data_IF_891559668171
#
_entry.id   IF_891559668171
#
_cell.length_a   1.000
_cell.length_b   1.000
_cell.length_c   1.000
_cell.angle_alpha   90.00
_cell.angle_beta   90.00
_cell.angle_gamma   90.00
#
_symmetry.space_group_name_H-M   'P 1'
#
loop_
_entity.id
_entity.type
_entity.pdbx_description
1 polymer ?
#
# COMPACT_ATOMS: atom_id res chain seq x y z
N UNK A 1 37.06 33.13 50.78
CA UNK A 1 37.30 32.38 52.32
C UNK A 1 36.04 31.22 51.72
N UNK A 2 37.03 29.68 51.30
CA UNK A 2 38.34 29.38 51.53
C UNK A 2 38.37 28.50 52.90
N UNK A 3 37.55 27.20 52.17
CA UNK A 3 37.64 25.88 52.90
C UNK A 3 38.37 24.69 52.30
N UNK A 4 39.75 25.04 52.27
CA UNK A 4 40.26 24.03 51.63
C UNK A 4 40.22 22.55 52.78
N UNK A 5 39.75 21.57 51.44
CA UNK A 5 39.65 20.01 51.64
C UNK A 5 41.36 19.84 51.64
N UNK A 6 42.12 19.51 52.72
CA UNK A 6 43.49 19.09 52.45
C UNK A 6 43.46 17.77 51.80
N UNK A 7 44.82 17.52 50.69
CA UNK A 7 44.92 16.61 50.14
C UNK A 7 45.79 16.00 51.31
N UNK A 8 45.21 14.35 51.51
CA UNK A 8 45.90 13.80 52.58
C UNK A 8 46.91 13.73 51.69
N UNK A 9 47.98 13.81 51.40
CA UNK A 9 49.45 13.24 50.86
C UNK A 9 49.56 12.06 52.13
N UNK A 10 49.84 10.96 50.95
CA UNK A 10 50.29 9.70 51.37
C UNK A 10 51.45 10.15 51.86
N UNK A 11 51.57 10.52 53.75
CA UNK A 11 52.99 10.53 53.42
C UNK A 11 53.79 9.03 53.99
N UNK A 12 54.77 8.95 53.77
CA UNK A 12 55.37 7.80 53.38
C UNK A 12 56.37 7.14 54.87
N UNK A 13 55.80 8.22 56.19
CA UNK A 13 56.49 8.14 57.45
C UNK A 13 55.87 7.75 58.38
N UNK A 14 54.32 7.15 58.31
CA UNK A 14 53.84 6.08 58.91
C UNK A 14 52.87 5.12 58.53
N UNK A 15 53.85 4.03 58.26
CA UNK A 15 53.44 2.46 57.89
C UNK A 15 52.20 2.19 57.65
N UNK A 16 51.12 2.80 57.61
CA UNK A 16 49.72 2.67 57.25
C UNK A 16 49.67 2.78 55.57
N UNK A 17 50.56 1.78 54.79
CA UNK A 17 50.00 1.88 53.30
C UNK A 17 48.82 0.81 52.76
N UNK A 18 48.06 2.00 52.49
CA UNK A 18 46.57 1.82 52.11
C UNK A 18 46.90 1.31 50.42
N UNK A 19 46.88 -0.10 50.63
CA UNK A 19 47.34 -0.78 49.02
C UNK A 19 45.45 -0.35 48.16
N UNK A 20 44.76 -0.78 48.83
CA UNK A 20 43.52 -0.35 47.97
C UNK A 20 43.26 1.06 47.58
N UNK A 21 43.83 1.66 48.16
CA UNK A 21 43.77 3.19 48.12
C UNK A 21 44.66 3.86 46.42
N UNK A 22 46.11 3.06 46.33
CA UNK A 22 47.01 3.03 45.23
C UNK A 22 46.50 2.22 44.68
N UNK A 23 46.04 1.28 43.93
CA UNK A 23 45.33 0.32 43.52
C UNK A 23 44.45 1.12 42.41
N UNK A 24 43.46 1.37 43.36
CA UNK A 24 42.38 2.64 42.50
C UNK A 24 42.94 3.81 42.06
N UNK A 25 44.06 4.69 42.36
CA UNK A 25 44.62 5.43 41.91
C UNK A 25 45.35 5.29 40.89
N UNK A 26 45.58 3.96 40.41
CA UNK A 26 46.48 3.81 39.73
C UNK A 26 45.74 3.52 38.70
N UNK A 27 44.29 2.20 38.94
CA UNK A 27 43.23 1.82 37.75
C UNK A 27 42.84 3.37 36.81
N UNK A 28 42.44 4.45 38.29
CA UNK A 28 42.08 5.78 37.54
C UNK A 28 43.13 6.40 36.73
N UNK A 29 44.50 6.22 36.94
CA UNK A 29 45.78 7.13 36.16
C UNK A 29 45.42 6.23 34.75
N UNK A 30 45.19 4.89 34.62
CA UNK A 30 45.33 3.90 33.74
C UNK A 30 44.19 4.44 32.70
N UNK A 31 42.96 4.29 33.15
CA UNK A 31 41.92 5.06 32.70
C UNK A 31 41.86 6.33 31.28
N UNK A 32 42.59 7.23 32.52
CA UNK A 32 42.79 8.56 32.17
C UNK A 32 43.73 8.59 30.47
N UNK A 33 44.65 7.68 30.88
CA UNK A 33 45.46 7.60 29.79
C UNK A 33 45.32 7.05 28.67
N UNK A 34 44.66 6.24 28.62
CA UNK A 34 43.58 5.36 27.45
C UNK A 34 42.85 6.59 27.34
N UNK A 35 42.14 7.45 28.04
CA UNK A 35 41.51 7.99 27.10
C UNK A 35 41.67 8.91 26.40
N UNK A 36 42.85 9.53 27.07
CA UNK A 36 43.92 10.99 26.23
C UNK A 36 44.59 10.40 25.12
N UNK A 37 45.25 8.58 24.87
CA UNK A 37 45.53 8.30 23.57
C UNK A 37 44.49 7.73 22.67
N UNK A 38 43.23 7.98 23.10
CA UNK A 38 42.02 7.22 21.50
C UNK A 38 42.03 9.08 21.47
N UNK A 39 41.88 10.05 22.20
CA UNK A 39 41.12 11.27 22.03
C UNK A 39 42.49 12.10 21.12
N UNK A 40 43.35 11.97 21.39
CA UNK A 40 44.85 12.10 20.64
C UNK A 40 44.74 11.74 19.14
N UNK A 41 44.63 10.36 19.04
CA UNK A 41 44.65 9.63 17.85
C UNK A 41 43.24 9.82 17.08
N UNK A 42 42.43 9.79 17.79
CA UNK A 42 41.11 10.70 16.82
C UNK A 42 41.20 12.10 16.47
N UNK A 43 41.98 13.12 17.31
CA UNK A 43 42.13 14.27 16.95
C UNK A 43 43.14 14.25 15.68
N UNK A 44 44.20 13.64 15.96
CA UNK A 44 44.80 13.31 14.44
C UNK A 44 44.25 12.78 13.09
N UNK A 45 43.53 12.05 13.65
CA UNK A 45 42.72 11.97 12.00
C UNK A 45 42.02 12.32 11.62
N UNK A 46 40.87 12.61 13.05
CA UNK A 46 39.74 13.88 12.47
C UNK A 46 40.09 15.40 11.90
N UNK A 47 40.83 16.15 11.83
CA UNK A 47 41.77 16.62 10.91
C UNK A 47 41.69 16.77 9.29
N UNK A 48 42.29 15.27 9.29
CA UNK A 48 42.06 15.17 7.70
C UNK A 48 40.72 14.69 6.97
N UNK A 49 40.17 13.59 7.77
CA UNK A 49 39.05 13.23 7.24
C UNK A 49 37.59 14.35 7.87
N UNK A 50 37.51 14.85 8.65
CA UNK A 50 36.26 16.25 9.11
C UNK A 50 36.18 17.15 7.76
N UNK A 51 35.32 17.37 7.32
CA UNK A 51 34.83 18.49 6.41
C UNK A 51 34.70 19.92 7.27
N UNK A 52 33.91 19.56 8.20
CA UNK A 52 33.30 21.26 9.02
C UNK A 52 33.99 20.46 10.56
N UNK A 53 33.71 21.45 11.40
CA UNK A 53 34.14 21.63 12.61
C UNK A 53 33.35 21.20 13.59
N UNK A 54 32.32 20.85 13.14
CA UNK A 54 30.97 19.71 14.16
C UNK A 54 31.22 18.96 13.96
N UNK A 55 31.40 18.18 12.85
CA UNK A 55 32.16 16.82 12.41
C UNK A 55 33.33 16.26 13.03
N UNK A 56 34.55 17.42 13.04
CA UNK A 56 35.64 17.03 13.82
C UNK A 56 35.23 17.13 15.62
N UNK A 57 34.35 18.06 15.72
CA UNK A 57 33.88 17.67 17.74
C UNK A 57 33.35 16.66 17.81
N UNK A 58 32.37 16.32 16.62
CA UNK A 58 31.35 15.20 16.47
C UNK A 58 32.63 13.57 17.38
N UNK A 59 33.35 13.35 16.16
CA UNK A 59 34.72 12.42 15.95
C UNK A 59 35.15 12.52 17.06
N UNK A 60 35.65 13.24 17.70
CA UNK A 60 36.56 13.56 18.94
C UNK A 60 35.52 13.04 20.75
N UNK A 61 34.39 13.70 20.02
CA UNK A 61 33.30 13.26 21.39
C UNK A 61 32.76 11.76 21.78
N UNK A 62 33.26 10.99 20.04
CA UNK A 62 32.72 9.94 20.01
C UNK A 62 34.25 8.67 20.31
N UNK A 63 35.37 9.17 20.60
CA UNK A 63 36.86 8.28 20.52
C UNK A 63 36.39 7.22 21.60
N UNK A 64 35.84 7.40 22.25
CA UNK A 64 36.04 6.46 23.67
C UNK A 64 34.73 5.28 23.53
N UNK A 65 34.21 5.38 22.17
CA UNK A 65 32.96 4.58 22.25
C UNK A 65 33.56 2.91 21.57
N UNK A 66 32.89 2.12 22.32
CA UNK A 66 33.82 0.93 22.08
C UNK A 66 32.56 0.09 20.58
N UNK A 67 33.70 -0.32 19.88
CA UNK A 67 33.16 -1.09 18.29
C UNK A 67 31.95 -2.29 19.09
N UNK A 68 31.11 -1.71 17.88
CA UNK A 68 30.20 -3.25 18.15
C UNK A 68 30.32 -4.44 17.71
N UNK A 69 30.33 -5.16 18.67
CA UNK A 69 30.61 -6.84 18.58
C UNK A 69 29.33 -7.18 17.60
N UNK A 70 29.57 -8.06 16.66
CA UNK A 70 28.51 -8.74 15.40
C UNK A 70 27.40 -9.34 16.41
N UNK A 71 27.89 -10.10 17.60
CA UNK A 71 26.64 -10.35 18.77
C UNK A 71 25.98 -8.94 18.79
N UNK A 72 26.85 -8.36 19.32
CA UNK A 72 25.38 -6.96 19.43
C UNK A 72 24.56 -6.22 18.69
N UNK A 73 25.31 -6.22 17.26
CA UNK A 73 24.89 -6.38 15.89
C UNK A 73 23.98 -6.82 15.70
N UNK A 74 23.69 -8.06 15.48
CA UNK A 74 22.45 -9.07 15.53
C UNK A 74 21.61 -9.05 16.37
N UNK A 75 22.23 -8.21 18.01
CA UNK A 75 20.75 -8.28 19.11
C UNK A 75 20.19 -7.10 18.82
N UNK A 76 20.47 -5.85 17.50
CA UNK A 76 20.02 -4.46 17.29
C UNK A 76 18.83 -5.14 16.17
N UNK A 77 19.82 -5.65 15.32
CA UNK A 77 18.89 -5.80 13.82
C UNK A 77 17.70 -6.80 13.79
N UNK A 78 17.78 -7.58 14.90
CA UNK A 78 16.92 -8.81 15.18
C UNK A 78 16.25 -8.18 17.04
N UNK A 79 16.50 -7.00 17.20
CA UNK A 79 15.33 -6.64 18.37
C UNK A 79 13.54 -6.73 18.13
N UNK A 80 13.35 -7.80 18.83
CA UNK A 80 11.94 -8.01 18.61
C UNK A 80 11.42 -7.35 17.59
N UNK A 81 11.47 -8.24 16.06
CA UNK A 81 10.60 -8.06 15.31
C UNK A 81 8.97 -8.46 15.81
N UNK A 82 8.81 -7.39 16.18
CA UNK A 82 7.14 -7.72 16.93
C UNK A 82 6.36 -7.51 15.57
N UNK A 83 6.03 -8.66 15.46
CA UNK A 83 4.53 -8.69 14.38
C UNK A 83 3.57 -7.17 14.28
N UNK A 84 3.40 -6.92 13.73
CA UNK A 84 2.05 -5.90 13.71
C UNK A 84 1.26 -6.11 14.68
N UNK A 85 0.43 -5.38 15.75
CA UNK A 85 -0.33 -5.61 16.69
C UNK A 85 -1.24 -6.14 16.62
N UNK A 86 -1.72 -5.40 15.04
CA UNK A 86 -2.82 -5.95 14.31
C UNK A 86 -2.73 -7.15 13.94
N UNK A 87 -2.04 -7.99 14.16
CA UNK A 87 -1.71 -9.75 13.84
C UNK A 87 -1.96 -10.31 15.23
N UNK A 88 -2.30 -9.74 16.21
CA UNK A 88 -2.92 -10.50 17.27
C UNK A 88 -3.98 -11.04 17.64
N UNK A 89 -4.48 -12.33 15.95
CA UNK A 89 -5.10 -13.21 15.89
C UNK A 89 -5.80 -13.48 17.10
N UNK A 90 -7.27 -13.36 17.73
CA UNK A 90 -7.26 -14.40 18.61
C UNK A 90 -7.70 -15.13 18.42
N UNK A 91 -7.28 -16.78 19.27
CA UNK A 91 -6.87 -18.11 19.11
C UNK A 91 -8.49 -18.16 18.25
N UNK A 92 -8.60 -18.16 16.92
CA UNK A 92 -9.43 -19.19 16.79
C UNK A 92 -10.02 -20.46 17.01
N UNK A 93 -10.87 -20.43 17.87
CA UNK A 93 -11.49 -21.61 18.28
C UNK A 93 -11.46 -22.35 16.63
N UNK A 94 -11.13 -24.02 17.05
CA UNK A 94 -11.14 -24.80 16.09
C UNK A 94 -11.79 -25.34 15.61
N UNK A 95 -13.04 -24.26 14.61
CA UNK A 95 -14.00 -24.88 13.88
C UNK A 95 -12.66 -25.43 12.46
N UNK A 96 -13.08 -26.43 12.65
CA UNK A 96 -12.63 -27.61 11.38
C UNK A 96 -13.30 -27.38 10.87
N UNK A 97 -13.33 -25.89 10.19
CA UNK A 97 -13.53 -25.82 8.71
C UNK A 97 -13.17 -25.98 7.41
N UNK A 98 -12.50 -27.29 7.12
CA UNK A 98 -12.01 -27.82 5.99
C UNK A 98 -12.21 -26.80 4.77
N UNK A 99 -11.21 -25.77 5.12
CA UNK A 99 -11.01 -25.42 3.67
C UNK A 99 -10.83 -25.96 2.47
N UNK A 100 -12.05 -26.42 2.12
CA UNK A 100 -12.87 -27.13 1.19
C UNK A 100 -12.42 -26.00 0.13
N UNK A 101 -11.37 -25.74 -0.70
CA UNK A 101 -11.23 -24.57 -2.10
C UNK A 101 -12.36 -24.89 -2.53
N UNK A 102 -13.50 -23.93 -2.12
CA UNK A 102 -14.64 -23.36 -2.77
C UNK A 102 -14.61 -24.10 -4.15
N UNK A 103 -15.21 -25.11 -4.72
CA UNK A 103 -14.98 -25.32 -5.83
C UNK A 103 -15.45 -24.43 -6.83
N UNK A 104 -15.33 -23.80 -7.45
CA UNK A 104 -15.55 -22.35 -8.33
C UNK A 104 -16.88 -22.16 -8.18
N UNK A 105 -16.79 -21.58 -7.93
CA UNK A 105 -19.01 -20.63 -7.22
C UNK A 105 -19.49 -21.33 -9.09
N UNK A 106 -20.50 -22.35 -8.83
CA UNK A 106 -21.59 -22.12 -10.48
C UNK A 106 -21.66 -20.98 -10.99
N UNK A 107 -20.75 -20.21 -11.96
CA UNK A 107 -21.35 -19.02 -12.74
C UNK A 107 -22.41 -18.59 -12.56
N UNK A 108 -23.77 -19.94 -12.09
CA UNK A 108 -24.81 -19.07 -12.21
C UNK A 108 -25.19 -18.64 -10.55
N UNK A 109 -24.86 -18.65 -10.13
CA UNK A 109 -24.91 -17.77 -8.89
C UNK A 109 -24.42 -16.36 -9.02
N UNK A 110 -25.45 -15.01 -8.86
CA UNK A 110 -24.89 -13.97 -8.38
C UNK A 110 -23.83 -13.47 -7.74
N UNK A 111 -22.92 -12.43 -7.55
CA UNK A 111 -22.08 -12.26 -6.84
C UNK A 111 -22.13 -11.66 -5.97
N UNK A 112 -22.01 -11.97 -4.33
CA UNK A 112 -21.88 -11.12 -3.39
C UNK A 112 -21.52 -10.08 -2.99
N UNK A 113 -20.33 -9.97 -3.39
CA UNK A 113 -19.19 -8.78 -3.53
C UNK A 113 -18.39 -8.33 -4.61
N UNK A 114 -17.96 -6.40 -4.99
CA UNK A 114 -17.10 -6.25 -5.80
C UNK A 114 -15.98 -7.29 -5.82
N UNK A 115 -15.28 -7.49 -5.39
CA UNK A 115 -14.18 -8.61 -4.88
C UNK A 115 -14.34 -9.91 -5.71
N UNK A 116 -15.24 -10.67 -5.46
CA UNK A 116 -15.75 -11.70 -6.28
C UNK A 116 -16.17 -12.01 -7.04
N UNK A 117 -16.98 -10.48 -7.21
CA UNK A 117 -17.34 -9.88 -8.89
C UNK A 117 -16.00 -10.16 -9.81
N UNK A 118 -15.04 -9.15 -9.41
CA UNK A 118 -13.64 -9.12 -9.92
C UNK A 118 -12.61 -10.11 -10.56
N UNK A 119 -12.96 -11.18 -8.86
CA UNK A 119 -11.82 -12.90 -9.01
C UNK A 119 -12.81 -13.10 -10.15
N UNK A 120 -13.65 -13.55 -10.20
CA UNK A 120 -14.52 -14.54 -11.57
C UNK A 120 -14.82 -14.24 -12.76
N UNK A 121 -14.21 -12.61 -12.73
CA UNK A 121 -14.13 -11.64 -13.92
C UNK A 121 -13.05 -12.00 -14.76
N UNK A 122 -11.83 -12.36 -13.73
CA UNK A 122 -10.51 -12.25 -14.34
C UNK A 122 -10.17 -13.92 -14.45
N UNK A 123 -10.06 -14.71 -13.36
CA UNK A 123 -10.06 -16.06 -13.17
C UNK A 123 -10.87 -17.48 -13.83
N UNK A 124 -11.93 -17.13 -14.19
CA UNK A 124 -13.18 -17.92 -14.53
C UNK A 124 -13.82 -17.58 -15.60
N UNK A 125 -14.06 -16.38 -16.37
CA UNK A 125 -14.54 -15.78 -16.97
C UNK A 125 -13.11 -15.56 -18.51
N UNK A 126 -13.14 -16.47 -19.48
CA UNK A 126 -12.24 -16.55 -20.52
C UNK A 126 -13.03 -15.79 -21.62
N UNK A 127 -14.06 -16.21 -22.13
CA UNK A 127 -14.96 -15.95 -23.80
C UNK A 127 -15.58 -14.64 -23.44
N UNK A 128 -15.71 -14.16 -24.55
CA UNK A 128 -16.79 -12.86 -24.29
C UNK A 128 -17.99 -12.91 -23.99
N UNK A 129 -18.87 -14.57 -24.65
CA UNK A 129 -20.47 -14.78 -24.31
C UNK A 129 -20.37 -15.02 -23.05
N UNK A 130 -19.21 -15.84 -21.92
CA UNK A 130 -19.54 -16.14 -20.75
C UNK A 130 -19.77 -14.91 -19.81
N UNK A 131 -18.51 -13.96 -20.37
CA UNK A 131 -18.64 -12.67 -19.72
C UNK A 131 -19.82 -11.58 -19.66
N UNK A 132 -20.36 -11.59 -21.04
CA UNK A 132 -21.89 -10.96 -21.42
C UNK A 132 -23.28 -11.70 -20.14
N UNK A 133 -22.97 -12.97 -20.41
CA UNK A 133 -23.98 -13.94 -19.93
C UNK A 133 -23.68 -13.61 -18.18
N UNK A 134 -22.35 -13.76 -17.63
CA UNK A 134 -22.77 -13.13 -16.16
C UNK A 134 -22.85 -11.45 -15.60
N UNK A 135 -22.53 -10.55 -16.77
CA UNK A 135 -22.81 -9.24 -16.50
C UNK A 135 -24.88 -9.34 -16.70
N UNK A 136 -25.43 -10.37 -17.52
CA UNK A 136 -27.07 -10.25 -17.65
C UNK A 136 -27.74 -11.01 -16.26
N UNK A 137 -26.77 -12.26 -16.07
CA UNK A 137 -26.92 -12.46 -14.25
C UNK A 137 -26.87 -11.78 -13.32
N UNK A 138 -25.98 -10.74 -13.03
CA UNK A 138 -26.00 -9.35 -12.25
C UNK A 138 -26.50 -8.48 -12.15
N UNK A 139 -27.20 -8.55 -13.32
CA UNK A 139 -27.88 -7.07 -13.45
C UNK A 139 -27.16 -5.75 -13.64
N UNK A 140 -27.81 -4.69 -14.50
CA UNK A 140 -26.87 -3.60 -14.42
C UNK A 140 -27.25 -2.68 -13.18
N UNK A 141 -28.20 -2.58 -12.40
CA UNK A 141 -28.36 -1.71 -11.24
C UNK A 141 -27.47 -2.17 -10.35
N UNK A 142 -27.75 -3.46 -10.02
CA UNK A 142 -26.92 -4.29 -9.03
C UNK A 142 -25.11 -4.16 -9.08
N UNK A 143 -24.82 -3.87 -10.50
CA UNK A 143 -23.46 -3.94 -11.03
C UNK A 143 -23.38 -2.41 -10.35
N UNK A 144 -24.04 -1.05 -9.83
CA UNK A 144 -23.51 -0.06 -9.40
C UNK A 144 -24.15 0.00 -8.04
N UNK A 145 -24.43 -1.01 -7.05
CA UNK A 145 -24.49 -0.99 -6.18
C UNK A 145 -23.10 -1.76 -5.38
N UNK A 146 -22.86 -2.16 -6.48
CA UNK A 146 -21.14 -3.32 -5.89
C UNK A 146 -20.41 -2.56 -6.09
N UNK A 147 -20.25 -1.45 -6.90
CA UNK A 147 -18.91 -1.02 -7.50
C UNK A 147 -19.41 0.33 -7.07
N UNK A 148 -20.42 0.33 -5.81
CA UNK A 148 -20.85 2.27 -5.55
C UNK A 148 -19.34 2.88 -4.87
N UNK A 149 -18.49 2.40 -3.84
CA UNK A 149 -17.40 2.82 -2.98
C UNK A 149 -16.14 3.29 -4.56
N UNK A 150 -15.92 1.72 -5.38
CA UNK A 150 -14.82 2.48 -6.24
C UNK A 150 -14.63 1.34 -7.41
N UNK A 151 -14.39 1.34 -8.39
CA UNK A 151 -14.27 0.10 -9.70
C UNK A 151 -12.61 0.79 -10.16
N UNK A 152 -11.90 -0.86 -10.81
CA UNK A 152 -10.87 -0.27 -11.74
C UNK A 152 -11.51 0.13 -13.11
N UNK A 153 -11.08 0.94 -13.95
CA UNK A 153 -10.39 1.52 -14.73
C UNK A 153 -10.84 0.51 -16.16
N UNK A 154 -9.67 -0.52 -15.45
CA UNK A 154 -9.49 -0.96 -16.89
C UNK A 154 -10.49 -2.38 -16.70
N UNK A 155 -11.25 -3.16 -15.64
CA UNK A 155 -12.17 -3.36 -15.45
C UNK A 155 -13.72 -2.99 -16.02
N UNK A 156 -14.20 -1.64 -15.91
CA UNK A 156 -15.20 -1.24 -16.11
C UNK A 156 -14.83 -0.90 -17.58
N UNK A 157 -14.03 -0.56 -17.84
CA UNK A 157 -13.65 -0.62 -19.47
C UNK A 157 -13.95 -2.13 -20.27
N UNK A 158 -13.34 -2.88 -19.76
CA UNK A 158 -13.25 -4.33 -20.09
C UNK A 158 -15.08 -5.24 -20.42
N UNK A 159 -16.02 -4.55 -19.08
CA UNK A 159 -17.14 -4.74 -18.97
C UNK A 159 -18.02 -3.98 -20.23
N UNK A 160 -17.61 -2.48 -20.45
CA UNK A 160 -18.53 -2.08 -21.69
C UNK A 160 -18.06 -2.61 -22.97
N UNK A 161 -17.01 -2.68 -23.46
CA UNK A 161 -16.46 -3.43 -24.44
C UNK A 161 -16.93 -4.80 -24.34
N UNK A 162 -17.28 -5.47 -23.87
CA UNK A 162 -17.79 -6.53 -23.82
C UNK A 162 -19.50 -6.23 -24.38
N UNK A 163 -19.97 -5.46 -23.27
CA UNK A 163 -21.08 -5.18 -23.84
C UNK A 163 -21.32 -4.73 -25.62
N UNK A 164 -20.28 -3.43 -26.13
CA UNK A 164 -20.40 -3.24 -27.10
C UNK A 164 -20.00 -4.38 -28.09
N UNK A 165 -19.59 -5.26 -27.76
CA UNK A 165 -19.82 -6.62 -28.52
C UNK A 165 -20.53 -7.39 -28.63
N UNK A 166 -21.17 -7.64 -28.03
CA UNK A 166 -22.51 -8.11 -28.02
C UNK A 166 -23.61 -7.68 -28.56
N UNK A 167 -23.56 -6.30 -28.59
CA UNK A 167 -24.29 -5.28 -29.63
C UNK A 167 -24.32 -5.39 -30.85
N UNK A 168 -23.20 -5.35 -31.50
CA UNK A 168 -22.63 -5.28 -32.75
C UNK A 168 -23.04 -6.74 -33.41
N UNK A 169 -22.66 -7.49 -32.76
CA UNK A 169 -22.93 -8.79 -33.19
C UNK A 169 -24.54 -9.11 -33.00
N UNK A 170 -25.23 -8.63 -32.13
CA UNK A 170 -26.95 -8.90 -32.34
C UNK A 170 -27.36 -7.75 -33.28
N UNK A 171 -26.56 -6.42 -33.73
CA UNK A 171 -27.01 -5.78 -35.10
C UNK A 171 -26.88 -6.57 -36.55
N UNK A 172 -26.36 -7.98 -36.46
CA UNK A 172 -26.30 -8.84 -37.56
C UNK A 172 -27.36 -9.30 -37.76
N UNK A 173 -28.36 -10.09 -36.15
CA UNK A 173 -29.00 -10.88 -36.07
C UNK A 173 -30.64 -10.10 -35.21
N UNK A 174 -31.19 -9.74 -36.16
CA UNK A 174 -32.64 -8.91 -36.31
C UNK A 174 -33.35 -9.53 -35.13
N UNK A 175 -33.04 -9.98 -34.14
CA UNK A 175 -34.18 -10.24 -33.18
C UNK A 175 -34.06 -9.78 -31.56
N UNK A 176 -32.63 -9.17 -30.96
CA UNK A 176 -32.29 -8.83 -29.72
C UNK A 176 -32.02 -7.40 -29.36
N UNK A 177 -32.31 -6.47 -30.71
CA UNK A 177 -31.57 -4.96 -30.27
C UNK A 177 -31.56 -4.24 -29.50
N UNK A 178 -32.98 -4.60 -29.43
CA UNK A 178 -33.65 -3.31 -28.22
C UNK A 178 -33.41 -3.67 -26.79
N UNK A 179 -33.07 -5.04 -26.08
CA UNK A 179 -32.89 -5.21 -24.98
C UNK A 179 -31.32 -5.52 -24.24
N UNK A 180 -30.32 -5.72 -25.29
CA UNK A 180 -29.21 -5.12 -25.44
C UNK A 180 -28.43 -3.65 -25.46
N UNK A 181 -29.18 -2.81 -25.98
CA UNK A 181 -28.89 -1.29 -25.70
C UNK A 181 -29.56 -0.84 -24.62
N UNK A 182 -30.96 -1.39 -23.92
CA UNK A 182 -31.44 -0.88 -22.63
C UNK A 182 -30.38 -1.50 -21.68
N UNK A 183 -29.73 -2.38 -21.67
CA UNK A 183 -28.85 -3.39 -21.14
C UNK A 183 -27.59 -1.96 -20.76
N UNK A 184 -27.02 -1.79 -22.18
CA UNK A 184 -26.00 -0.67 -22.06
C UNK A 184 -26.13 0.28 -21.32
N UNK A 185 -27.22 1.33 -21.85
CA UNK A 185 -27.56 2.40 -21.25
C UNK A 185 -27.78 2.09 -19.76
N UNK A 186 -28.02 1.72 -18.97
CA UNK A 186 -28.56 1.11 -17.82
C UNK A 186 -27.33 0.99 -16.63
N UNK A 187 -26.50 -0.01 -17.52
CA UNK A 187 -25.05 -0.18 -17.35
C UNK A 187 -23.99 1.06 -17.23
N UNK A 188 -24.21 2.26 -18.27
CA UNK A 188 -23.84 3.62 -17.96
C UNK A 188 -24.29 4.27 -17.18
N UNK A 189 -25.27 4.30 -17.21
CA UNK A 189 -25.95 4.93 -16.47
C UNK A 189 -26.02 4.62 -14.70
N UNK A 190 -25.40 3.34 -14.32
CA UNK A 190 -24.54 2.67 -12.96
C UNK A 190 -23.71 3.18 -12.66
N UNK A 191 -22.97 3.42 -13.33
CA UNK A 191 -21.30 3.63 -13.64
C UNK A 191 -21.54 5.42 -13.06
N UNK A 192 -22.26 5.82 -14.20
CA UNK A 192 -21.80 7.30 -13.24
C UNK A 192 -22.81 7.39 -12.16
N UNK A 193 -23.28 6.88 -11.30
CA UNK A 193 -23.48 6.92 -10.42
C UNK A 193 -22.44 6.69 -8.91
N UNK A 194 -21.62 6.43 -9.87
CA UNK A 194 -20.27 5.79 -8.61
C UNK A 194 -19.60 6.98 -8.14
N UNK A 195 -19.58 6.98 -6.56
CA UNK A 195 -18.85 8.30 -5.91
C UNK A 195 -17.44 8.39 -6.50
N UNK A 196 -16.49 7.73 -7.23
CA UNK A 196 -15.36 7.97 -7.47
C UNK A 196 -15.13 8.05 -8.98
N UNK A 197 -16.61 8.25 -9.93
CA UNK A 197 -16.59 8.11 -11.33
C UNK A 197 -15.62 8.77 -12.21
N UNK A 198 -15.42 10.54 -11.28
CA UNK A 198 -14.85 11.37 -11.97
C UNK A 198 -13.40 11.32 -12.62
N UNK A 199 -12.74 10.43 -11.15
CA UNK A 199 -11.27 10.15 -10.92
C UNK A 199 -11.15 8.57 -11.79
N UNK A 200 -12.13 8.05 -11.92
CA UNK A 200 -11.88 6.63 -12.54
C UNK A 200 -11.96 7.44 -13.77
N UNK A 201 -12.69 8.20 -14.52
CA UNK A 201 -12.55 8.88 -15.90
C UNK A 201 -11.72 9.28 -16.64
N UNK A 202 -10.72 9.69 -15.57
CA UNK A 202 -9.73 10.67 -16.03
C UNK A 202 -8.57 9.91 -15.71
N UNK A 203 -8.44 8.72 -15.23
CA UNK A 203 -7.68 7.67 -15.63
C UNK A 203 -7.43 6.77 -17.36
N UNK A 204 -8.66 6.91 -17.34
CA UNK A 204 -8.96 6.39 -18.55
C UNK A 204 -7.95 6.89 -20.24
N UNK A 205 -7.08 5.85 -20.72
CA UNK A 205 -6.41 5.83 -21.82
C UNK A 205 -7.11 6.61 -22.95
N UNK A 206 -7.02 7.46 -23.74
CA UNK A 206 -7.70 7.45 -25.21
C UNK A 206 -8.13 6.57 -25.98
N UNK A 207 -7.75 5.40 -25.95
CA UNK A 207 -8.36 4.11 -26.53
C UNK A 207 -9.32 3.97 -25.77
N UNK A 208 -9.66 3.86 -24.25
CA UNK A 208 -10.40 3.33 -23.62
C UNK A 208 -11.39 4.87 -23.58
N UNK A 209 -11.14 5.78 -23.79
CA UNK A 209 -12.09 7.03 -23.52
C UNK A 209 -12.89 6.96 -25.28
N UNK A 210 -12.09 6.19 -26.72
CA UNK A 210 -12.82 5.74 -27.43
C UNK A 210 -13.97 4.89 -27.48
N UNK A 211 -13.57 4.13 -26.77
CA UNK A 211 -14.44 2.71 -26.58
C UNK A 211 -16.15 3.31 -25.72
N UNK A 212 -15.99 4.11 -24.85
CA UNK A 212 -17.27 4.93 -24.33
C UNK A 212 -17.33 5.74 -25.00
N UNK A 213 -16.99 6.43 -26.12
CA UNK A 213 -17.22 7.18 -27.03
C UNK A 213 -17.86 6.65 -28.22
N UNK A 214 -17.97 5.77 -28.77
CA UNK A 214 -18.34 4.69 -29.66
C UNK A 214 -19.59 4.12 -29.21
N UNK A 215 -19.64 3.30 -28.20
CA UNK A 215 -21.03 2.79 -27.12
C UNK A 215 -22.13 4.34 -27.13
N UNK A 216 -21.43 5.26 -26.78
CA UNK A 216 -22.63 6.43 -26.62
C UNK A 216 -23.06 6.90 -27.98
N UNK A 217 -22.04 6.73 -29.01
CA UNK A 217 -22.66 6.99 -30.16
C UNK A 217 -23.37 6.05 -30.80
N UNK A 218 -23.26 4.69 -30.62
CA UNK A 218 -24.35 3.50 -31.21
C UNK A 218 -25.57 3.75 -30.36
N UNK A 219 -25.29 3.89 -29.09
CA UNK A 219 -26.67 4.31 -28.33
C UNK A 219 -27.81 5.25 -28.48
N UNK A 220 -26.90 6.72 -29.10
CA UNK A 220 -27.68 7.65 -29.87
C UNK A 220 -27.74 7.60 -31.11
N UNK A 221 -27.12 6.74 -31.71
CA UNK A 221 -28.27 5.99 -32.90
C UNK A 221 -30.14 5.18 -33.09
N UNK A 222 -29.56 4.47 -31.92
CA UNK A 222 -30.55 3.34 -31.50
C UNK A 222 -32.16 3.88 -30.87
N UNK A 223 -31.55 5.15 -29.91
CA UNK A 223 -32.72 6.16 -29.36
C UNK A 223 -32.63 7.29 -30.18
N UNK A 224 -32.48 7.81 -31.46
CA UNK A 224 -33.02 8.77 -31.95
C UNK A 224 -34.41 9.00 -32.06
N UNK A 225 -35.50 8.39 -31.25
CA UNK A 225 -37.07 8.64 -31.15
C UNK A 225 -37.12 8.94 -30.07
N UNK A 226 -36.57 8.28 -29.20
CA UNK A 226 -36.65 8.19 -27.68
C UNK A 226 -36.01 9.38 -26.45
N UNK A 227 -36.95 10.45 -26.35
CA UNK A 227 -36.83 11.96 -25.43
C UNK A 227 -36.19 12.03 -24.18
N UNK A 228 -36.52 10.43 -23.45
CA UNK A 228 -36.26 10.13 -22.40
C UNK A 228 -34.39 9.33 -22.38
N UNK A 229 -34.26 8.79 -23.11
CA UNK A 229 -32.89 8.07 -23.16
C UNK A 229 -32.18 9.35 -23.65
N UNK A 230 -32.59 10.19 -24.27
CA UNK A 230 -31.63 10.99 -25.21
C UNK A 230 -31.32 12.24 -23.67
N UNK A 231 -32.27 12.31 -22.86
CA UNK A 231 -31.81 13.27 -21.38
C UNK A 231 -30.90 12.55 -20.65
N UNK A 232 -30.91 10.95 -20.62
CA UNK A 232 -30.22 10.26 -19.79
C UNK A 232 -28.61 10.25 -20.51
N UNK A 233 -28.81 10.22 -21.59
CA UNK A 233 -27.50 10.51 -22.31
C UNK A 233 -26.48 11.88 -22.52
N UNK A 234 -27.51 12.63 -22.36
CA UNK A 234 -26.70 14.24 -22.24
C UNK A 234 -26.38 14.31 -20.97
N UNK A 235 -27.44 13.66 -20.09
CA UNK A 235 -26.61 13.49 -18.55
C UNK A 235 -25.29 13.21 -18.16
N UNK A 236 -25.69 11.60 -18.62
CA UNK A 236 -24.53 10.82 -19.29
C UNK A 236 -22.75 11.55 -19.61
N UNK A 237 -23.41 12.53 -20.57
CA UNK A 237 -21.94 13.43 -21.55
C UNK A 237 -21.63 13.90 -20.48
N UNK A 238 -22.35 15.15 -19.23
CA UNK A 238 -22.11 16.13 -19.13
C UNK A 238 -21.13 15.47 -17.81
N UNK A 239 -21.54 14.30 -17.40
CA UNK A 239 -20.39 13.76 -16.54
C UNK A 239 -19.22 13.24 -16.81
N UNK A 240 -19.10 12.52 -18.02
CA UNK A 240 -17.78 12.81 -18.93
C UNK A 240 -17.06 13.68 -19.35
N UNK A 241 -16.02 14.36 -18.32
CA UNK A 241 -15.31 15.57 -19.31
C UNK A 241 -14.50 15.58 -20.10
#
# INVERSE_FOLDING_TARGET
>A
MGKGGGEKMTSIEHGAFDTAALEKELAQALEDDRKYKLTDSMKKRAIHTAKNYDEFKNFVACADLKPLTQKELSGLAYGERRPNLAYKRKPRESYGQKLELTKPATLSDPPKSAIEFQRNWRRHLKTNEAKYSYIQLTTPTRLGELFQSDIDADLMIDILQVMLQHYQLEGLSNQGSTSCSVACLEALEAFTTIDRFALIYSFCDKNQRAVIEELIALLHTTYDNDNDAKAKLASIRDKCP
#
